data_IF_958377015542
#
_entry.id   IF_958377015542
#
_cell.length_a   1.000
_cell.length_b   1.000
_cell.length_c   1.000
_cell.angle_alpha   90.00
_cell.angle_beta   90.00
_cell.angle_gamma   90.00
#
_symmetry.space_group_name_H-M   'P 1'
#
loop_
_entity.id
_entity.type
_entity.pdbx_description
1 polymer ?
#
# COMPACT_ATOMS: atom_id res chain seq x y z
N UNK A 1 -2.76 -7.41 9.51
CA UNK A 1 -3.02 -8.28 8.69
C UNK A 1 -3.09 -9.66 8.63
N UNK A 2 -3.69 -10.38 8.16
CA UNK A 2 -3.56 -11.84 7.47
C UNK A 2 -3.11 -12.02 6.63
N UNK A 3 -2.55 -12.92 6.31
CA UNK A 3 -2.09 -13.31 4.88
C UNK A 3 -3.38 -13.45 3.73
N UNK A 4 -4.26 -13.73 4.39
CA UNK A 4 -5.51 -14.53 3.24
C UNK A 4 -5.55 -13.11 2.47
N UNK A 5 -6.28 -11.87 3.70
CA UNK A 5 -6.40 -10.52 2.80
C UNK A 5 -5.21 -9.60 2.42
N UNK A 6 -4.25 -9.89 2.54
CA UNK A 6 -3.07 -9.42 2.35
C UNK A 6 -2.76 -10.43 0.70
N UNK A 7 -2.73 -11.32 0.74
CA UNK A 7 -3.04 -11.95 -0.83
C UNK A 7 -4.26 -11.18 -1.69
N UNK A 8 -5.26 -11.01 -1.03
CA UNK A 8 -6.13 -10.63 -1.48
C UNK A 8 -6.07 -9.36 -2.16
N UNK A 9 -5.36 -8.49 -1.28
CA UNK A 9 -5.32 -7.18 -1.61
C UNK A 9 -3.65 -7.23 -2.87
N UNK A 10 -2.64 -8.06 -2.89
CA UNK A 10 -1.60 -8.04 -4.03
C UNK A 10 -2.77 -8.25 -5.14
N UNK A 11 -3.27 -9.53 -5.47
CA UNK A 11 -4.03 -9.81 -6.25
C UNK A 11 -4.88 -9.18 -7.15
N UNK A 12 -5.63 -7.94 -6.05
CA UNK A 12 -6.45 -6.45 -6.58
C UNK A 12 -5.52 -6.03 -7.53
N UNK A 13 -4.43 -5.59 -6.91
CA UNK A 13 -3.10 -4.73 -7.53
C UNK A 13 -2.40 -5.33 -8.66
N UNK A 14 -2.49 -7.03 -8.63
CA UNK A 14 -2.05 -7.57 -9.65
C UNK A 14 -3.39 -7.62 -10.67
N UNK A 15 -4.41 -7.67 -10.92
CA UNK A 15 -5.59 -7.38 -11.86
C UNK A 15 -5.99 -6.63 -12.27
N UNK A 16 -5.75 -5.40 -11.08
CA UNK A 16 -7.11 -4.30 -11.48
C UNK A 16 -5.86 -2.74 -11.81
N UNK A 17 -4.14 -3.06 -11.02
CA UNK A 17 -3.73 -2.28 -10.90
C UNK A 17 -3.34 -0.77 -9.85
N UNK A 18 -4.59 -1.44 -8.71
CA UNK A 18 -4.36 -0.77 -7.29
C UNK A 18 -5.65 -1.22 -6.84
N UNK A 19 -5.30 -1.24 -5.38
CA UNK A 19 -5.88 -1.70 -4.28
C UNK A 19 -5.63 -0.96 -3.33
N UNK A 20 -6.79 -1.16 -2.09
CA UNK A 20 -6.92 -0.77 -1.08
C UNK A 20 -6.39 -1.20 0.39
N UNK A 21 -5.02 -0.34 0.47
CA UNK A 21 -5.01 -1.20 1.74
C UNK A 21 -5.48 -0.79 3.13
N UNK A 22 -5.88 0.23 3.08
CA UNK A 22 -7.01 0.70 4.20
C UNK A 22 -7.12 1.89 4.58
N UNK A 23 -7.64 2.59 5.62
CA UNK A 23 -8.35 3.84 5.18
C UNK A 23 -8.02 4.57 6.79
N UNK A 24 -7.17 5.85 7.00
CA UNK A 24 -6.92 6.14 7.85
C UNK A 24 -6.64 7.81 7.98
N UNK A 25 -6.40 8.33 9.50
CA UNK A 25 -6.55 9.42 9.45
C UNK A 25 -5.43 10.41 8.28
N UNK A 26 -5.39 11.79 7.85
CA UNK A 26 -4.31 11.55 7.31
C UNK A 26 -2.97 11.55 8.05
N UNK A 27 -2.71 12.03 8.52
CA UNK A 27 -1.20 12.14 9.24
C UNK A 27 -0.72 10.52 9.38
N UNK A 28 -1.98 9.22 9.58
CA UNK A 28 -1.65 8.18 9.70
C UNK A 28 -1.31 7.34 8.26
N UNK A 29 -2.36 8.12 7.63
CA UNK A 29 -1.98 7.86 6.49
C UNK A 29 -0.81 7.93 5.68
N UNK A 30 -0.29 9.15 5.58
CA UNK A 30 1.14 9.85 5.06
C UNK A 30 2.45 9.13 5.91
N UNK A 31 2.09 9.01 7.07
CA UNK A 31 3.59 8.33 7.63
C UNK A 31 3.63 7.03 7.17
N UNK A 32 1.93 6.03 7.02
CA UNK A 32 2.13 4.55 6.12
C UNK A 32 2.87 4.78 4.89
N UNK A 33 2.61 5.50 4.07
CA UNK A 33 2.93 5.43 2.37
C UNK A 33 4.64 5.82 2.87
N UNK A 34 4.76 6.78 3.17
CA UNK A 34 5.98 7.04 3.77
C UNK A 34 7.12 5.91 4.08
N UNK A 35 6.80 5.24 5.02
CA UNK A 35 7.34 3.75 5.22
C UNK A 35 7.13 2.66 4.42
N UNK A 36 6.19 2.48 3.54
CA UNK A 36 6.33 1.69 2.33
C UNK A 36 7.11 2.04 1.53
N UNK A 37 7.20 3.70 1.03
CA UNK A 37 7.80 3.64 -0.08
C UNK A 37 9.26 3.57 0.36
N UNK A 38 9.62 3.98 1.58
CA UNK A 38 11.45 3.82 1.79
C UNK A 38 11.42 2.68 1.91
N UNK A 39 10.40 1.32 2.53
CA UNK A 39 10.66 -0.04 2.43
C UNK A 39 10.93 -0.48 0.98
N UNK A 40 10.20 -0.13 -0.19
CA UNK A 40 9.88 -0.43 -1.36
C UNK A 40 11.64 0.02 -2.02
N UNK A 41 12.35 0.65 -1.72
CA UNK A 41 13.47 1.54 -2.24
C UNK A 41 14.38 0.96 -1.71
N UNK A 42 14.47 0.67 -0.37
CA UNK A 42 15.26 0.24 -0.12
C UNK A 42 15.54 -1.39 -0.26
N UNK A 43 14.49 -2.06 -0.82
CA UNK A 43 14.31 -3.23 -1.47
C UNK A 43 14.39 -2.84 -2.88
N UNK A 44 15.06 -2.30 -3.91
CA UNK A 44 15.36 -2.06 -5.54
C UNK A 44 14.07 -2.34 -6.11
N UNK A 45 12.95 -2.23 -5.45
CA UNK A 45 12.00 -2.38 -6.09
C UNK A 45 11.26 -1.27 -6.76
N UNK A 46 10.63 -0.94 -7.69
CA UNK A 46 9.56 -0.16 -8.69
C UNK A 46 7.47 0.20 -7.53
N UNK A 47 7.50 -0.55 -6.34
CA UNK A 47 6.52 -0.38 -6.11
C UNK A 47 6.04 1.33 -5.80
N UNK A 48 4.39 1.26 -5.93
CA UNK A 48 4.10 2.91 -5.59
C UNK A 48 2.83 2.37 -4.90
N UNK A 49 3.07 2.97 -4.00
CA UNK A 49 2.09 3.59 -2.60
C UNK A 49 1.70 4.54 -2.47
N UNK A 50 0.47 5.26 -2.33
CA UNK A 50 0.22 6.88 -2.40
C UNK A 50 -1.45 6.75 -1.38
N UNK A 51 -1.41 8.15 -0.75
CA UNK A 51 -2.72 8.39 -0.53
C UNK A 51 -3.94 8.82 -1.14
N UNK A 52 -5.14 9.13 -0.91
CA UNK A 52 -6.15 9.54 -1.57
C UNK A 52 -7.27 9.57 -0.53
N UNK A 53 -8.06 11.16 -0.92
CA UNK A 53 -9.20 11.26 -0.06
C UNK A 53 -10.47 10.08 -0.41
N UNK A 54 -10.89 10.01 1.09
CA UNK A 54 -12.35 8.77 1.04
C UNK A 54 -12.90 9.62 0.85
#
# INVERSE_FOLDING_TARGET
>A
MDIDKANQIMLTVHYRGRGVCGVFTADIAETKVSQVMQYAKDNEQSLLCTMEQA
#
